data_IF_665470353095
#
_entry.id   IF_665470353095
#
_cell.length_a   1.000
_cell.length_b   1.000
_cell.length_c   1.000
_cell.angle_alpha   90.00
_cell.angle_beta   90.00
_cell.angle_gamma   90.00
#
_symmetry.space_group_name_H-M   'P 1'
#
loop_
_entity.id
_entity.type
_entity.pdbx_description
1 polymer ?
#
# COMPACT_ATOMS: atom_id res chain seq x y z
N UNK A 1 -3.19 -13.38 0.99
CA UNK A 1 -1.86 -13.80 2.29
C UNK A 1 -1.84 -12.97 3.30
N UNK A 2 -1.35 -11.78 2.89
CA UNK A 2 -1.28 -10.64 3.58
C UNK A 2 -2.10 -10.02 5.02
N UNK A 3 -3.37 -10.49 4.80
CA UNK A 3 -4.30 -10.72 5.85
C UNK A 3 -4.07 -11.78 7.06
N UNK A 4 -3.19 -12.34 6.98
CA UNK A 4 -2.37 -13.37 7.76
C UNK A 4 -1.48 -13.00 8.81
N UNK A 5 -1.11 -11.51 8.53
CA UNK A 5 0.09 -11.17 9.22
C UNK A 5 -0.71 -9.64 9.99
N UNK A 6 -1.33 -9.13 8.70
CA UNK A 6 -2.10 -7.46 9.61
C UNK A 6 -3.31 -8.11 10.13
N UNK A 7 -4.03 -9.38 10.16
CA UNK A 7 -5.05 -10.01 11.17
C UNK A 7 -4.46 -10.28 12.77
N UNK A 8 -3.27 -10.99 12.69
CA UNK A 8 -2.92 -11.45 13.74
C UNK A 8 -2.13 -9.71 14.37
N UNK A 9 -1.28 -8.82 14.15
CA UNK A 9 -1.15 -7.51 14.80
C UNK A 9 -2.57 -6.94 14.77
N UNK A 10 -3.43 -6.89 14.11
CA UNK A 10 -4.83 -6.11 14.43
C UNK A 10 -5.06 -6.87 16.17
N UNK A 11 -5.35 -8.30 15.94
CA UNK A 11 -5.69 -9.02 17.52
C UNK A 11 -4.79 -8.55 18.48
N UNK A 12 -3.44 -8.42 18.41
CA UNK A 12 -2.76 -7.73 19.55
C UNK A 12 -3.01 -6.27 20.17
N UNK A 13 -2.84 -5.53 19.06
CA UNK A 13 -2.98 -4.43 19.05
C UNK A 13 -4.18 -3.91 19.69
N UNK A 14 -5.54 -4.53 19.37
CA UNK A 14 -7.00 -4.25 19.85
C UNK A 14 -7.17 -4.90 21.10
N UNK A 15 -6.77 -6.03 21.44
CA UNK A 15 -7.49 -7.00 22.39
C UNK A 15 -6.06 -7.46 23.20
N UNK A 16 -4.90 -7.29 22.71
CA UNK A 16 -3.60 -7.75 23.41
C UNK A 16 -3.54 -9.43 23.44
N UNK A 17 -4.33 -9.88 22.29
CA UNK A 17 -4.13 -11.16 22.01
C UNK A 17 -3.25 -11.65 20.97
N UNK A 18 -2.16 -11.99 21.68
CA UNK A 18 -0.53 -12.69 20.63
C UNK A 18 -0.86 -14.14 20.48
N UNK A 19 -2.07 -14.74 20.59
CA UNK A 19 -2.17 -16.32 20.68
C UNK A 19 -1.59 -16.71 19.17
N UNK A 20 -2.67 -15.92 18.27
CA UNK A 20 -2.69 -15.88 16.56
C UNK A 20 -0.92 -15.58 16.74
N UNK A 21 -0.08 -14.59 16.99
CA UNK A 21 1.40 -15.00 16.57
C UNK A 21 2.20 -16.08 16.68
N UNK A 22 2.05 -16.21 18.37
CA UNK A 22 2.69 -17.34 18.89
C UNK A 22 2.85 -18.86 18.33
N UNK A 23 1.55 -18.78 18.03
CA UNK A 23 0.87 -20.26 17.55
C UNK A 23 1.10 -20.58 15.68
N UNK A 24 0.97 -19.37 15.09
CA UNK A 24 1.19 -19.66 13.82
C UNK A 24 2.49 -18.86 13.04
N UNK A 25 3.18 -18.10 14.06
CA UNK A 25 4.90 -17.94 13.56
C UNK A 25 5.37 -18.80 12.52
N UNK A 26 5.25 -20.13 13.03
CA UNK A 26 6.31 -21.07 12.35
C UNK A 26 5.87 -21.27 10.47
N UNK A 27 4.51 -21.13 10.74
CA UNK A 27 4.10 -20.58 8.97
C UNK A 27 3.94 -19.63 8.25
N UNK A 28 4.07 -18.49 9.36
CA UNK A 28 4.20 -17.08 8.63
C UNK A 28 5.98 -17.16 7.98
N UNK A 29 7.12 -17.70 9.11
CA UNK A 29 8.18 -17.90 8.65
C UNK A 29 8.48 -18.63 7.15
N UNK A 30 7.91 -19.96 7.06
CA UNK A 30 7.59 -20.70 5.86
C UNK A 30 6.97 -19.59 4.51
N UNK A 31 6.39 -18.94 4.92
CA UNK A 31 5.59 -18.13 3.92
C UNK A 31 6.58 -17.21 3.03
N UNK A 32 7.16 -16.65 4.18
CA UNK A 32 8.09 -15.25 3.58
C UNK A 32 8.88 -16.18 3.20
N UNK A 33 9.94 -17.22 3.61
CA UNK A 33 10.65 -18.07 2.67
C UNK A 33 10.54 -18.22 1.59
N UNK A 34 9.34 -18.83 1.63
CA UNK A 34 8.96 -19.23 0.26
C UNK A 34 8.73 -18.37 -0.80
N UNK A 35 8.44 -16.43 -0.10
CA UNK A 35 7.95 -15.44 -1.16
C UNK A 35 9.79 -15.03 -1.83
N UNK A 36 10.22 -14.94 -0.34
CA UNK A 36 11.64 -14.60 -1.05
C UNK A 36 12.46 -15.75 -2.08
N UNK A 37 11.84 -17.01 -2.09
CA UNK A 37 12.96 -18.40 -2.73
C UNK A 37 12.06 -17.97 -4.24
N UNK A 38 11.10 -17.51 -4.16
CA UNK A 38 10.46 -18.22 -5.58
C UNK A 38 9.39 -16.76 -6.52
N UNK A 39 9.16 -15.88 -5.35
CA UNK A 39 8.91 -14.11 -5.97
C UNK A 39 10.04 -13.33 -5.94
N UNK A 40 10.54 -13.82 -5.26
CA UNK A 40 11.80 -12.07 -5.29
C UNK A 40 12.65 -12.72 -6.36
N UNK A 41 13.23 -11.35 -7.04
CA UNK A 41 14.08 -11.24 -7.84
C UNK A 41 14.57 -9.75 -7.38
N UNK A 42 16.40 -9.79 -7.13
CA UNK A 42 16.53 -8.53 -7.09
C UNK A 42 16.17 -7.56 -5.84
N UNK A 43 15.63 -8.41 -4.98
CA UNK A 43 15.22 -7.49 -3.75
C UNK A 43 13.47 -6.78 -4.54
N UNK A 44 13.27 -7.13 -5.30
CA UNK A 44 11.70 -6.80 -5.89
C UNK A 44 10.86 -7.98 -6.08
N UNK A 45 9.95 -8.04 -5.62
CA UNK A 45 8.82 -8.96 -5.39
C UNK A 45 8.02 -9.00 -7.12
N UNK A 46 8.34 -9.80 -7.72
CA UNK A 46 7.98 -10.33 -9.44
C UNK A 46 6.36 -11.08 -9.42
N UNK A 47 5.96 -11.00 -10.74
CA UNK A 47 5.35 -11.93 -11.12
C UNK A 47 3.64 -11.69 -10.32
N UNK A 48 3.62 -10.25 -10.05
CA UNK A 48 2.14 -9.95 -9.55
C UNK A 48 1.52 -9.20 -10.95
N UNK A 49 0.56 -10.03 -10.70
CA UNK A 49 -0.09 -9.42 -12.40
C UNK A 49 -1.41 -8.60 -12.26
N UNK A 50 -1.95 -8.66 -10.76
CA UNK A 50 -2.80 -7.92 -10.27
C UNK A 50 -2.91 -6.02 -10.82
N UNK A 51 -1.56 -6.00 -10.22
CA UNK A 51 -2.24 -4.30 -9.46
C UNK A 51 -2.63 -3.94 -8.53
N UNK A 52 -2.80 -2.69 -8.46
CA UNK A 52 -4.06 -2.13 -8.18
C UNK A 52 -5.12 -2.03 -9.12
N UNK A 53 -5.59 -3.82 -9.33
CA UNK A 53 -7.40 -3.80 -9.91
C UNK A 53 -8.14 -2.91 -9.19
N UNK A 54 -9.48 -2.91 -10.13
CA UNK A 54 -10.77 -2.05 -10.27
C UNK A 54 -10.42 -0.58 -9.85
N UNK A 55 -9.48 0.13 -10.79
CA UNK A 55 -9.47 1.18 -10.40
C UNK A 55 -11.11 2.17 -11.09
N UNK A 56 -11.21 2.81 -10.46
CA UNK A 56 -12.53 3.79 -11.07
C UNK A 56 -12.18 4.14 -12.17
N UNK A 57 -12.96 3.39 -13.33
CA UNK A 57 -12.91 3.65 -14.72
C UNK A 57 -13.28 5.57 -15.34
N UNK A 58 -12.80 5.53 -16.55
CA UNK A 58 -13.20 7.27 -16.82
C UNK A 58 -13.88 7.45 -17.01
N UNK A 59 -15.27 6.07 -17.32
CA UNK A 59 -16.79 6.29 -17.41
C UNK A 59 -17.90 5.69 -16.60
N UNK A 60 -18.61 5.77 -16.04
CA UNK A 60 -20.15 4.76 -15.73
C UNK A 60 -19.96 3.52 -16.96
N UNK A 61 -19.87 3.91 -18.14
CA UNK A 61 -20.09 2.48 -19.14
C UNK A 61 -18.81 1.49 -18.60
N UNK A 62 -17.82 1.78 -18.26
CA UNK A 62 -16.63 0.71 -18.25
C UNK A 62 -16.61 0.06 -17.14
N UNK A 63 -16.41 -1.29 -16.69
CA UNK A 63 -16.10 -2.22 -15.53
C UNK A 63 -15.49 -1.17 -14.46
N UNK A 64 -13.68 -1.25 -15.30
CA UNK A 64 -12.78 -0.87 -14.29
C UNK A 64 -12.38 0.17 -15.86
N UNK A 65 -10.66 0.68 -15.18
CA UNK A 65 -10.32 1.86 -15.94
C UNK A 65 -9.05 0.67 -16.88
N UNK A 66 -9.09 1.59 -18.35
CA UNK A 66 -8.59 0.90 -19.30
C UNK A 66 -7.25 1.51 -19.24
N UNK A 67 -7.15 2.62 -19.11
CA UNK A 67 -5.54 3.53 -18.92
C UNK A 67 -4.70 3.25 -17.72
N UNK A 68 -3.04 2.67 -18.48
CA UNK A 68 -2.40 2.22 -18.14
C UNK A 68 -1.68 3.41 -16.88
N UNK A 69 -2.09 3.82 -17.78
CA UNK A 69 -1.40 5.79 -16.45
C UNK A 69 -2.24 5.51 -15.20
N UNK A 70 -3.02 5.02 -15.04
CA UNK A 70 -3.98 5.08 -13.86
C UNK A 70 -3.72 3.86 -13.30
N UNK A 71 -2.92 2.80 -13.86
CA UNK A 71 -2.63 1.58 -13.17
C UNK A 71 -1.64 1.27 -12.21
N UNK A 72 -1.44 1.30 -11.10
CA UNK A 72 -0.16 1.42 -10.47
C UNK A 72 0.10 -0.25 -10.39
N UNK A 73 1.80 -0.51 -10.65
CA UNK A 73 2.42 -1.28 -11.15
C UNK A 73 2.16 -2.44 -10.12
N UNK A 74 2.63 -3.51 -10.30
CA UNK A 74 1.68 -5.06 -9.81
C UNK A 74 3.41 -5.02 -8.76
N UNK A 75 4.37 -4.99 -9.42
CA UNK A 75 6.06 -4.90 -8.24
C UNK A 75 5.73 -3.90 -7.17
N UNK A 76 5.66 -2.54 -7.73
CA UNK A 76 5.24 -1.51 -6.89
C UNK A 76 4.54 -2.20 -5.61
N UNK A 77 3.29 -2.79 -5.84
CA UNK A 77 2.01 -3.14 -4.46
C UNK A 77 2.70 -4.47 -4.25
N UNK A 78 3.47 -5.11 -4.46
CA UNK A 78 3.65 -6.70 -3.90
C UNK A 78 4.99 -5.99 -2.79
N UNK A 79 5.84 -5.73 -3.73
CA UNK A 79 7.00 -5.44 -2.87
C UNK A 79 6.75 -4.32 -1.28
N UNK A 80 6.31 -3.30 -1.51
CA UNK A 80 5.46 -2.53 -0.30
C UNK A 80 4.98 -3.12 0.41
N UNK A 81 3.63 -3.95 -0.06
CA UNK A 81 3.11 -5.06 1.23
C UNK A 81 4.06 -6.01 1.22
N UNK A 82 5.08 -6.70 0.91
CA UNK A 82 6.09 -7.25 1.45
C UNK A 82 7.06 -6.88 2.18
N UNK A 83 7.32 -5.74 1.90
CA UNK A 83 8.16 -4.77 2.99
C UNK A 83 7.63 -4.87 4.71
N UNK A 84 6.42 -4.09 4.15
CA UNK A 84 5.25 -3.96 5.35
C UNK A 84 5.21 -5.53 6.23
N UNK A 85 4.95 -6.57 5.71
CA UNK A 85 4.66 -8.28 6.50
C UNK A 85 6.24 -8.52 7.20
N UNK A 86 7.65 -7.83 6.75
CA UNK A 86 8.74 -8.21 7.22
C UNK A 86 8.70 -7.35 8.21
N UNK A 87 8.47 -6.31 8.05
CA UNK A 87 8.50 -5.15 9.30
C UNK A 87 7.24 -6.16 10.46
N UNK A 88 6.69 -6.56 9.94
CA UNK A 88 5.76 -7.34 11.33
C UNK A 88 6.30 -8.49 11.45
N UNK A 89 7.37 -9.36 11.14
CA UNK A 89 8.03 -10.50 10.91
C UNK A 89 9.08 -10.41 12.03
N UNK A 90 9.54 -8.65 11.93
CA UNK A 90 10.75 -8.81 12.70
C UNK A 90 9.89 -8.39 14.29
N UNK A 91 8.93 -7.65 14.27
CA UNK A 91 8.18 -7.41 15.78
C UNK A 91 7.93 -9.08 16.25
N UNK A 92 7.16 -9.63 15.16
CA UNK A 92 6.54 -11.11 16.05
C UNK A 92 7.63 -12.09 16.23
N UNK A 93 9.06 -11.88 15.34
CA UNK A 93 10.15 -12.45 16.18
C UNK A 93 10.21 -11.97 17.15
N UNK A 94 10.40 -11.18 17.70
CA UNK A 94 10.73 -10.31 18.94
C UNK A 94 9.70 -11.05 20.58
N UNK A 95 8.52 -10.89 19.94
CA UNK A 95 7.62 -11.23 20.76
C UNK A 95 7.47 -12.82 21.07
N UNK A 96 8.27 -13.63 20.19
CA UNK A 96 8.44 -14.71 20.34
C UNK A 96 9.66 -15.07 21.19
N UNK A 97 10.95 -14.40 20.85
CA UNK A 97 11.96 -14.23 21.67
C UNK A 97 13.42 -14.92 20.44
N UNK A 98 12.98 -14.54 19.30
CA UNK A 98 13.53 -14.98 18.33
C UNK A 98 14.47 -13.96 17.83
N UNK A 99 15.26 -13.70 18.24
CA UNK A 99 15.98 -12.00 17.93
C UNK A 99 17.14 -12.28 16.63
N UNK A 100 17.76 -13.41 16.59
CA UNK A 100 17.92 -14.11 14.88
C UNK A 100 17.49 -13.39 13.93
N UNK A 101 16.08 -14.23 14.05
CA UNK A 101 14.92 -13.83 13.35
C UNK A 101 15.00 -12.58 13.01
N UNK A 102 14.95 -11.80 14.09
CA UNK A 102 14.58 -10.19 13.69
C UNK A 102 15.25 -10.08 13.18
N UNK A 103 16.66 -10.39 13.56
CA UNK A 103 17.90 -9.45 12.88
C UNK A 103 17.96 -9.80 11.24
N UNK A 104 17.64 -10.81 10.76
CA UNK A 104 17.29 -11.20 9.73
C UNK A 104 16.54 -10.78 8.48
N UNK A 105 15.43 -10.47 9.43
CA UNK A 105 13.73 -9.83 8.57
C UNK A 105 14.18 -8.13 8.26
N UNK A 106 14.70 -7.46 9.68
CA UNK A 106 15.28 -6.18 9.32
C UNK A 106 16.29 -6.28 8.48
N UNK A 107 17.68 -6.96 8.14
CA UNK A 107 18.18 -6.62 7.09
C UNK A 107 17.67 -7.06 5.71
N UNK A 108 16.93 -8.14 5.38
CA UNK A 108 16.06 -8.04 4.23
C UNK A 108 15.66 -7.29 4.08
N UNK A 109 14.44 -6.29 5.01
CA UNK A 109 13.73 -5.02 4.59
C UNK A 109 14.58 -3.76 4.13
N UNK A 110 15.59 -3.57 5.22
CA UNK A 110 16.62 -2.51 4.27
C UNK A 110 16.76 -2.63 3.01
N UNK A 111 17.53 -4.10 2.60
CA UNK A 111 17.45 -4.60 1.04
C UNK A 111 16.69 -4.04 0.33
N UNK A 112 15.34 -4.99 0.78
CA UNK A 112 14.56 -4.24 -0.12
C UNK A 112 14.03 -2.77 -0.29
N UNK A 113 13.83 -2.69 0.69
CA UNK A 113 13.89 -0.73 0.96
C UNK A 113 15.07 0.00 -0.37
N UNK A 114 16.09 -0.61 -0.16
CA UNK A 114 17.23 0.63 -1.11
C UNK A 114 17.20 -0.19 -2.47
N UNK A 115 16.47 -1.67 -3.15
CA UNK A 115 16.29 -2.16 -4.34
C UNK A 115 15.12 -1.12 -4.97
N UNK A 116 13.74 -0.96 -3.53
CA UNK A 116 12.84 -0.05 -4.66
C UNK A 116 13.14 1.26 -4.99
N UNK A 117 13.74 1.65 -3.87
CA UNK A 117 14.01 3.21 -4.44
C UNK A 117 14.83 3.22 -5.30
N UNK A 118 16.11 2.47 -5.28
CA UNK A 118 16.49 2.67 -6.76
C UNK A 118 16.04 2.32 -7.97
N UNK A 119 14.75 1.47 -7.60
CA UNK A 119 14.24 0.80 -9.41
C UNK A 119 13.15 1.94 -9.65
N UNK A 120 12.24 2.25 -8.51
CA UNK A 120 11.25 3.31 -8.61
C UNK A 120 11.38 4.30 -7.89
N UNK A 121 12.01 4.92 -7.37
CA UNK A 121 11.97 6.10 -6.47
C UNK A 121 12.33 7.27 -8.06
N UNK A 122 12.33 8.28 -8.04
CA UNK A 122 12.27 9.58 -8.99
C UNK A 122 12.83 10.48 -8.22
N UNK A 123 14.51 10.56 -7.68
CA UNK A 123 14.57 12.04 -7.18
C UNK A 123 14.35 13.30 -7.43
N UNK A 124 14.62 13.66 -9.07
CA UNK A 124 14.30 14.62 -9.27
C UNK A 124 12.72 15.46 -9.46
N UNK A 125 11.57 14.38 -9.10
CA UNK A 125 10.75 14.75 -9.44
C UNK A 125 9.81 14.34 -8.09
N UNK A 126 10.51 13.35 -7.17
CA UNK A 126 9.85 13.09 -5.93
C UNK A 126 8.76 11.82 -6.21
N UNK A 127 8.76 11.32 -7.07
CA UNK A 127 7.96 10.46 -7.83
C UNK A 127 8.10 9.04 -7.04
N UNK A 128 7.03 7.90 -7.28
CA UNK A 128 7.41 6.73 -7.64
C UNK A 128 6.69 6.02 -8.82
N UNK A 129 7.17 5.11 -9.71
CA UNK A 129 7.23 4.57 -11.32
C UNK A 129 6.61 5.49 -11.69
N UNK A 130 4.40 5.25 -12.19
CA UNK A 130 3.78 5.91 -13.26
C UNK A 130 3.45 7.14 -12.24
N UNK A 131 3.51 7.40 -11.14
CA UNK A 131 3.25 8.34 -10.09
C UNK A 131 1.99 8.60 -9.86
N UNK A 132 1.26 6.94 -9.36
CA UNK A 132 -0.06 7.11 -8.91
C UNK A 132 -0.27 7.48 -8.32
N UNK A 133 -1.60 7.86 -7.56
CA UNK A 133 -1.73 8.07 -6.05
C UNK A 133 -1.02 7.23 -4.55
N UNK A 134 -1.58 5.73 -5.58
CA UNK A 134 -1.02 4.80 -4.68
C UNK A 134 -0.05 4.36 -4.54
N UNK A 135 1.45 4.64 -5.69
CA UNK A 135 2.11 3.95 -5.56
C UNK A 135 2.92 5.41 -4.96
N UNK A 136 2.83 6.49 -4.61
CA UNK A 136 3.74 7.57 -3.48
C UNK A 136 2.89 7.18 -2.20
N UNK A 137 1.35 7.10 -2.09
CA UNK A 137 1.10 7.11 -0.68
C UNK A 137 1.62 5.68 0.01
N UNK A 138 1.53 4.52 -0.39
CA UNK A 138 2.00 3.21 -0.28
C UNK A 138 3.37 3.48 -0.01
N UNK A 139 4.33 3.97 -0.68
CA UNK A 139 5.63 4.28 -0.12
C UNK A 139 5.83 5.18 1.16
N UNK A 140 5.09 6.49 1.32
CA UNK A 140 4.68 6.93 2.37
C UNK A 140 4.66 6.48 3.40
N UNK A 141 3.68 5.75 3.77
CA UNK A 141 2.90 5.33 4.84
C UNK A 141 3.44 3.86 4.95
N UNK A 142 4.45 3.42 4.52
CA UNK A 142 5.02 2.16 4.99
C UNK A 142 6.25 2.54 4.86
N UNK A 143 7.09 3.92 4.91
CA UNK A 143 8.41 3.89 5.60
C UNK A 143 9.34 3.89 4.48
N UNK A 144 9.01 3.69 3.27
CA UNK A 144 9.97 3.13 1.82
C UNK A 144 10.43 4.86 1.83
N UNK A 145 9.92 5.53 1.49
CA UNK A 145 10.45 7.27 1.24
C UNK A 145 11.54 7.14 1.53
N UNK A 146 12.48 8.10 0.71
CA UNK A 146 14.05 8.30 1.71
C UNK A 146 14.06 9.56 2.03
N UNK A 147 14.92 10.22 3.18
CA UNK A 147 14.40 10.83 4.73
C UNK A 147 14.63 12.24 3.41
N UNK A 148 13.85 13.01 3.96
CA UNK A 148 13.93 14.53 3.73
C UNK A 148 13.10 14.74 1.80
N UNK A 149 12.77 13.08 1.39
CA UNK A 149 11.77 13.34 0.87
C UNK A 149 9.92 13.22 0.53
N UNK A 150 9.55 12.86 1.88
CA UNK A 150 8.29 12.79 2.69
C UNK A 150 7.27 13.49 1.75
N UNK A 151 8.04 15.15 2.37
CA UNK A 151 7.02 16.08 1.77
C UNK A 151 6.50 16.52 0.37
N UNK A 152 7.71 16.23 -0.28
CA UNK A 152 7.16 16.41 -2.19
C UNK A 152 6.88 15.01 -2.27
N UNK A 153 6.86 14.32 -1.91
CA UNK A 153 6.12 12.77 -2.00
C UNK A 153 4.44 12.81 -1.67
N UNK A 154 4.57 13.88 -0.90
CA UNK A 154 2.71 13.92 -0.43
C UNK A 154 2.72 14.89 -0.71
N UNK A 155 3.21 16.43 -1.33
CA UNK A 155 3.01 16.94 -2.40
C UNK A 155 2.86 16.33 -3.91
N UNK A 156 3.32 15.41 -4.36
CA UNK A 156 2.92 14.98 -5.51
C UNK A 156 1.33 14.20 -5.24
N UNK A 157 1.40 13.63 -4.08
CA UNK A 157 0.04 12.71 -3.73
C UNK A 157 -0.88 13.98 -3.72
N UNK A 158 -1.11 15.01 -3.66
CA UNK A 158 -1.95 15.89 -3.27
C UNK A 158 -2.15 16.59 -4.62
N UNK A 159 -1.34 16.97 -5.79
CA UNK A 159 -1.37 17.93 -6.84
C UNK A 159 -2.10 16.53 -7.41
N UNK A 160 -1.56 14.90 -7.91
CA UNK A 160 -2.21 14.37 -8.64
C UNK A 160 -3.82 14.12 -8.17
N UNK A 161 -4.02 13.83 -7.17
CA UNK A 161 -5.58 13.66 -6.44
C UNK A 161 -6.53 15.47 -7.15
N UNK A 162 -5.87 16.57 -6.96
CA UNK A 162 -6.85 17.52 -6.77
C UNK A 162 -6.63 17.68 -8.46
N UNK A 163 -5.57 17.98 -9.31
CA UNK A 163 -5.62 18.23 -10.75
C UNK A 163 -6.04 17.01 -11.96
N UNK A 164 -5.47 15.94 -11.90
CA UNK A 164 -5.78 14.82 -12.41
C UNK A 164 -6.72 14.03 -11.97
N UNK A 165 -6.97 13.80 -10.83
CA UNK A 165 -8.06 12.75 -10.28
C UNK A 165 -9.44 14.02 -10.01
N UNK A 166 -9.26 15.14 -10.24
CA UNK A 166 -10.83 16.41 -9.78
C UNK A 166 -11.16 16.13 -8.57
N UNK A 167 -9.94 15.37 -7.10
CA UNK A 167 -11.06 15.46 -6.36
C UNK A 167 -11.70 13.88 -5.74
N UNK A 168 -11.40 13.48 -7.05
CA UNK A 168 -12.15 11.98 -7.14
C UNK A 168 -11.56 11.06 -6.25
N UNK A 169 -11.89 9.84 -5.98
CA UNK A 169 -11.00 8.51 -5.80
C UNK A 169 -10.67 8.16 -7.07
N UNK A 170 -9.11 7.85 -6.64
CA UNK A 170 -7.69 7.58 -7.86
C UNK A 170 -6.92 6.38 -7.24
N UNK A 171 -7.90 5.13 -6.51
CA UNK A 171 -7.27 4.64 -6.29
C UNK A 171 -7.84 2.91 -6.45
N UNK A 172 -7.50 1.74 -6.59
CA UNK A 172 -8.07 0.45 -6.63
C UNK A 172 -8.40 -0.19 -5.59
N UNK A 173 -8.63 -1.11 -5.12
CA UNK A 173 -8.96 -2.50 -3.94
C UNK A 173 -7.69 -2.26 -3.29
N UNK A 174 -6.31 -2.14 -3.10
CA UNK A 174 -5.51 -2.20 -2.47
C UNK A 174 -5.25 -0.68 -1.93
N UNK A 175 -5.25 0.26 -3.41
CA UNK A 175 -5.00 1.72 -2.61
C UNK A 175 -5.67 1.99 -2.10
N UNK A 176 -6.94 2.06 -1.87
CA UNK A 176 -8.00 3.01 -1.26
C UNK A 176 -8.29 2.66 0.25
N UNK A 177 -7.37 1.49 0.64
CA UNK A 177 -7.48 1.22 2.50
C UNK A 177 -6.19 2.10 2.53
N UNK A 178 -5.47 3.24 1.98
CA UNK A 178 -4.34 3.78 2.17
C UNK A 178 -4.34 5.36 1.96
N UNK A 179 -5.90 5.65 1.04
CA UNK A 179 -6.06 6.76 0.51
C UNK A 179 -6.11 7.42 1.74
N UNK A 180 -7.39 7.27 2.44
CA UNK A 180 -7.83 8.28 3.47
C UNK A 180 -7.12 7.79 4.75
N UNK A 181 -6.42 7.17 5.46
CA UNK A 181 -6.14 7.52 6.08
C UNK A 181 -4.40 7.88 5.78
N UNK A 182 -4.25 7.88 4.60
CA UNK A 182 -2.97 8.68 4.27
C UNK A 182 -2.19 10.07 4.43
N UNK A 183 -3.97 10.41 3.29
CA UNK A 183 -4.38 11.64 3.32
C UNK A 183 -4.07 12.58 4.56
N UNK A 184 -4.95 12.23 5.65
CA UNK A 184 -5.09 12.22 6.62
C UNK A 184 -3.89 12.40 7.53
N UNK A 185 -2.69 11.31 7.58
CA UNK A 185 -1.44 11.29 8.46
C UNK A 185 -0.32 12.16 7.88
N UNK A 186 -0.59 12.32 6.86
CA UNK A 186 0.35 13.28 6.04
C UNK A 186 -0.23 14.83 5.87
N UNK A 187 -1.07 15.33 6.77
CA UNK A 187 -2.06 16.68 6.93
C UNK A 187 -2.99 17.16 5.26
N UNK A 188 -3.22 15.97 5.11
CA UNK A 188 -4.51 16.13 3.89
C UNK A 188 -5.78 15.87 4.05
N UNK A 189 -6.03 16.29 5.14
CA UNK A 189 -7.71 16.00 6.19
C UNK A 189 -8.94 16.65 5.04
N UNK A 190 -8.60 18.01 4.60
CA UNK A 190 -9.42 18.81 3.84
C UNK A 190 -9.73 18.20 2.53
N UNK A 191 -8.78 17.46 1.84
CA UNK A 191 -8.46 16.74 0.68
C UNK A 191 -9.26 15.52 1.17
N UNK A 192 -8.70 14.43 2.07
CA UNK A 192 -9.42 13.50 2.54
C UNK A 192 -11.24 13.96 2.65
N UNK A 193 -11.71 14.81 2.96
CA UNK A 193 -12.91 15.28 3.26
C UNK A 193 -13.64 15.47 2.12
N UNK A 194 -13.13 16.22 0.84
CA UNK A 194 -13.22 16.60 -0.19
C UNK A 194 -13.86 15.42 -0.64
N UNK A 195 -12.70 14.23 -0.79
CA UNK A 195 -13.01 13.06 -1.90
C UNK A 195 -14.61 12.27 -1.35
N UNK A 196 -14.49 12.37 0.10
CA UNK A 196 -15.27 11.84 0.70
C UNK A 196 -16.75 12.33 0.59
N UNK A 197 -17.01 13.37 0.43
CA UNK A 197 -18.07 14.81 0.15
C UNK A 197 -18.30 14.82 -1.26
N UNK A 198 -17.48 14.24 -2.08
CA UNK A 198 -17.56 14.54 -3.86
C UNK A 198 -18.82 13.71 -4.13
N UNK A 199 -20.10 13.97 -4.76
CA UNK A 199 -21.18 13.44 -5.70
C UNK A 199 -21.28 13.04 -7.04
N UNK A 200 -19.89 13.94 -7.74
CA UNK A 200 -20.09 13.14 -8.84
C UNK A 200 -18.86 12.36 -9.22
N UNK A 201 -18.97 11.73 -10.45
CA UNK A 201 -18.26 10.31 -10.59
C UNK A 201 -16.84 10.46 -11.29
N UNK A 202 -16.49 9.68 -10.83
CA UNK A 202 -16.60 8.81 -9.73
C UNK A 202 -16.23 8.75 -8.25
N UNK A 203 -16.80 8.86 -7.52
CA UNK A 203 -17.31 8.77 -5.87
C UNK A 203 -18.34 7.96 -5.45
N UNK A 204 -17.72 7.57 -3.90
CA UNK A 204 -19.34 7.06 -2.74
C UNK A 204 -20.27 8.01 -2.97
N UNK A 205 -20.31 9.49 -2.69
CA UNK A 205 -21.89 9.69 -3.00
C UNK A 205 -22.19 9.86 -4.24
N UNK A 206 -22.03 10.04 -5.32
CA UNK A 206 -22.16 9.21 -6.81
C UNK A 206 -22.87 7.87 -6.39
N UNK A 207 -22.24 6.91 -5.68
CA UNK A 207 -23.24 5.46 -5.69
C UNK A 207 -24.22 5.75 -4.71
N UNK A 208 -24.55 6.64 -4.02
CA UNK A 208 -25.28 7.31 -2.91
C UNK A 208 -26.35 7.65 -3.74
N UNK A 209 -26.13 8.26 -5.05
CA UNK A 209 -27.32 9.38 -5.69
C UNK A 209 -27.44 8.60 -6.87
N UNK A 210 -27.34 7.56 -7.07
CA UNK A 210 -27.71 6.30 -7.77
C UNK A 210 -28.48 4.90 -7.16
N UNK A 211 -28.55 5.02 -6.12
CA UNK A 211 -29.47 4.15 -5.02
C UNK A 211 -28.46 3.01 -4.46
N UNK A 212 -27.43 3.50 -4.32
CA UNK A 212 -26.31 2.11 -3.98
C UNK A 212 -27.09 1.94 -2.33
N UNK A 213 -27.23 0.62 -2.11
CA UNK A 213 -27.02 -0.24 -1.02
C UNK A 213 -25.72 -0.86 -0.90
N UNK A 214 -24.61 -0.78 -0.60
CA UNK A 214 -23.22 -1.47 -0.87
C UNK A 214 -22.37 -0.20 -1.78
N UNK A 215 -21.14 -0.77 -1.58
CA UNK A 215 -19.82 -0.33 -2.44
C UNK A 215 -20.02 -0.97 -3.70
N UNK A 216 -20.18 -0.19 -4.70
CA UNK A 216 -19.44 -0.75 -6.43
C UNK A 216 -17.98 -1.12 -6.96
#
# INVERSE_FOLDING_TARGET
PAAYFYVADMLYRQFGDDSSIKERYPSMKRWVNHMTETKMKDYILVKDEYGDWCMPPESPELIHSEDPARKTNGEVLSTTVFYSILQLMEKFAQMNGLPADAEEYAALAIKIKDAYNKKFFNPGTAQYDNNTVTANLLSLRLGLVPDGYEDKVFANVVEKTEKDCKGHVSAGVLGIQHLMRGLTEYGGLELAYKIVTNDTYPSWGYMIKKGATTIW
#
